data_IF_811573732307
#
_entry.id   IF_811573732307
#
_cell.length_a   1.000
_cell.length_b   1.000
_cell.length_c   1.000
_cell.angle_alpha   90.00
_cell.angle_beta   90.00
_cell.angle_gamma   90.00
#
_symmetry.space_group_name_H-M   'P 1'
#
loop_
_entity.id
_entity.type
_entity.pdbx_description
1 polymer ?
#
# COMPACT_ATOMS: atom_id res chain seq x y z
N UNK A 1 -35.09 -21.45 -26.06
CA UNK A 1 -34.03 -20.68 -25.72
C UNK A 1 -34.19 -19.33 -25.19
N UNK A 2 -34.71 -18.09 -25.50
CA UNK A 2 -34.84 -16.72 -25.82
C UNK A 2 -34.96 -16.30 -23.94
N UNK A 3 -35.38 -17.23 -22.96
CA UNK A 3 -35.62 -16.95 -21.50
C UNK A 3 -33.66 -17.52 -21.07
N UNK A 4 -33.19 -18.11 -21.82
CA UNK A 4 -31.71 -18.33 -21.27
C UNK A 4 -30.66 -17.20 -21.27
N UNK A 5 -30.71 -16.52 -22.16
CA UNK A 5 -29.98 -14.97 -21.98
C UNK A 5 -29.94 -14.21 -21.06
N UNK A 6 -30.76 -13.48 -20.40
CA UNK A 6 -31.18 -13.08 -19.42
C UNK A 6 -30.98 -13.32 -18.43
N UNK A 7 -31.10 -15.37 -18.12
CA UNK A 7 -30.81 -15.95 -16.84
C UNK A 7 -29.31 -15.90 -16.57
N UNK A 8 -28.55 -16.02 -17.67
CA UNK A 8 -27.09 -16.00 -17.44
C UNK A 8 -26.74 -14.62 -16.91
N UNK A 9 -27.06 -13.39 -18.28
CA UNK A 9 -26.89 -12.15 -17.64
C UNK A 9 -26.97 -11.79 -16.31
N UNK A 10 -28.26 -12.21 -15.66
CA UNK A 10 -28.29 -11.96 -14.27
C UNK A 10 -27.44 -12.63 -13.37
N UNK A 11 -27.11 -14.00 -13.43
CA UNK A 11 -26.42 -14.65 -12.96
C UNK A 11 -24.83 -14.56 -12.81
N UNK A 12 -24.05 -13.59 -14.31
CA UNK A 12 -22.98 -13.00 -13.96
C UNK A 12 -23.09 -11.74 -13.33
N UNK A 13 -24.09 -11.04 -13.21
CA UNK A 13 -24.06 -9.72 -12.05
C UNK A 13 -24.12 -10.11 -11.02
N UNK A 14 -24.75 -11.26 -10.55
CA UNK A 14 -24.77 -11.59 -8.96
C UNK A 14 -22.98 -11.89 -8.29
N UNK A 15 -22.80 -12.68 -9.15
CA UNK A 15 -21.23 -13.24 -9.25
C UNK A 15 -20.46 -12.43 -9.17
N UNK A 16 -20.47 -11.17 -10.21
CA UNK A 16 -19.17 -9.93 -9.82
C UNK A 16 -19.60 -8.98 -8.20
N UNK A 17 -21.09 -9.16 -8.18
CA UNK A 17 -21.14 -8.13 -6.95
C UNK A 17 -20.13 -8.32 -5.93
N UNK A 18 -19.41 -9.93 -5.60
CA UNK A 18 -18.46 -9.74 -4.63
C UNK A 18 -17.29 -9.15 -4.58
N UNK A 19 -16.98 -8.25 -5.49
CA UNK A 19 -15.78 -7.94 -5.64
C UNK A 19 -15.71 -6.22 -4.90
N UNK A 20 -16.97 -5.41 -5.03
CA UNK A 20 -17.07 -4.20 -4.70
C UNK A 20 -17.97 -3.96 -3.50
N UNK A 21 -18.47 -5.28 -2.39
CA UNK A 21 -18.73 -5.71 -1.39
C UNK A 21 -17.97 -5.90 -0.01
N UNK A 22 -16.77 -6.01 -0.76
CA UNK A 22 -15.73 -6.58 0.62
C UNK A 22 -15.53 -5.14 1.06
N UNK A 23 -16.65 -4.73 1.87
CA UNK A 23 -16.70 -3.71 2.89
C UNK A 23 -15.65 -4.02 4.28
N UNK A 24 -14.15 -4.21 4.24
CA UNK A 24 -13.97 -4.76 5.18
C UNK A 24 -14.12 -3.99 6.64
N UNK A 25 -14.40 -4.25 7.67
CA UNK A 25 -14.80 -3.19 8.79
C UNK A 25 -14.18 -1.79 8.71
N UNK A 26 -14.76 -0.77 7.94
CA UNK A 26 -14.58 0.30 8.31
C UNK A 26 -13.09 0.64 9.16
N UNK A 27 -12.08 0.68 8.13
CA UNK A 27 -10.82 0.74 8.68
C UNK A 27 -10.99 1.34 9.98
N UNK A 28 -10.38 0.99 10.82
CA UNK A 28 -10.33 1.84 12.55
C UNK A 28 -9.11 2.92 12.20
N UNK A 29 -9.95 4.51 12.03
CA UNK A 29 -9.24 5.41 12.10
C UNK A 29 -7.56 5.16 12.07
N UNK A 30 -7.18 4.89 10.63
CA UNK A 30 -5.77 4.21 10.94
C UNK A 30 -4.54 4.84 11.53
N UNK A 31 -4.56 6.52 11.43
CA UNK A 31 -3.58 7.44 11.84
C UNK A 31 -3.22 7.51 13.36
N UNK A 32 -2.07 7.18 14.10
CA UNK A 32 -1.57 7.44 14.99
C UNK A 32 -1.13 9.26 14.67
N UNK A 33 -1.40 10.09 15.14
CA UNK A 33 -1.43 11.68 14.74
C UNK A 33 0.46 12.13 14.33
N UNK A 34 0.41 12.75 12.71
CA UNK A 34 1.33 13.38 12.77
C UNK A 34 3.09 13.00 13.56
N UNK A 35 2.14 14.45 14.87
CA UNK A 35 3.13 14.64 15.65
C UNK A 35 3.52 13.44 16.69
N UNK A 36 2.80 12.15 16.83
CA UNK A 36 3.06 10.87 17.73
C UNK A 36 3.97 10.18 16.73
N UNK A 37 4.47 9.90 15.23
CA UNK A 37 4.15 9.07 14.74
C UNK A 37 6.22 8.92 15.07
N UNK A 38 6.63 10.17 15.55
CA UNK A 38 7.95 10.26 16.01
C UNK A 38 8.49 9.43 16.96
N UNK A 39 7.70 9.30 17.99
CA UNK A 39 7.93 8.44 19.28
C UNK A 39 7.41 7.26 19.00
N UNK A 40 6.83 6.92 17.82
CA UNK A 40 7.16 5.16 17.46
C UNK A 40 8.13 5.03 16.63
N UNK A 41 8.59 5.91 16.09
CA UNK A 41 9.69 5.70 15.31
C UNK A 41 11.12 5.05 15.93
N UNK A 42 11.39 3.80 16.25
CA UNK A 42 12.72 3.43 17.08
C UNK A 42 13.94 3.29 15.78
N UNK A 43 14.77 3.64 16.61
CA UNK A 43 16.07 4.27 15.28
C UNK A 43 16.36 2.88 14.46
N UNK A 44 16.20 1.46 15.17
CA UNK A 44 16.57 0.54 14.22
C UNK A 44 15.80 0.67 12.71
N UNK A 45 14.35 1.42 12.56
CA UNK A 45 13.37 1.65 11.93
C UNK A 45 14.21 2.02 10.79
N UNK A 46 15.65 3.02 11.02
CA UNK A 46 16.37 4.06 9.84
C UNK A 46 16.34 3.14 8.59
N UNK A 47 15.91 3.17 7.69
CA UNK A 47 16.25 2.51 6.34
C UNK A 47 17.70 2.88 6.24
N UNK A 48 18.64 3.46 6.45
CA UNK A 48 20.12 3.46 6.32
C UNK A 48 21.02 4.11 7.24
N UNK A 49 21.74 3.52 8.26
CA UNK A 49 22.70 3.81 8.96
C UNK A 49 23.61 5.11 8.34
N UNK A 50 24.03 4.57 7.47
CA UNK A 50 25.40 5.02 6.56
C UNK A 50 24.09 5.61 5.44
N UNK A 51 25.02 7.07 4.78
CA UNK A 51 23.98 7.83 3.96
C UNK A 51 24.53 7.22 2.73
N UNK A 52 26.01 6.95 2.42
CA UNK A 52 26.76 6.75 1.10
C UNK A 52 26.38 5.39 0.48
N UNK A 53 26.11 4.08 1.24
CA UNK A 53 25.74 3.26 1.08
C UNK A 53 24.21 2.87 1.41
N UNK A 54 23.46 3.88 1.71
CA UNK A 54 21.96 3.86 1.41
C UNK A 54 21.64 4.78 0.19
N UNK A 55 22.73 5.66 -0.46
CA UNK A 55 22.50 6.38 -1.86
C UNK A 55 22.77 5.63 -2.84
N UNK A 56 23.48 4.34 -2.63
CA UNK A 56 23.76 3.30 -3.60
C UNK A 56 22.90 2.45 -3.48
N UNK A 57 22.32 1.54 -2.53
CA UNK A 57 21.32 1.02 -2.79
C UNK A 57 20.00 1.67 -3.21
N UNK A 58 19.84 2.94 -3.10
CA UNK A 58 18.80 3.42 -3.45
C UNK A 58 18.66 3.61 -5.25
N UNK A 59 20.14 4.19 -5.69
CA UNK A 59 19.92 4.15 -7.10
C UNK A 59 20.23 2.32 -7.96
N UNK A 60 20.47 1.29 -6.98
CA UNK A 60 20.06 0.09 -7.62
C UNK A 60 18.47 0.06 -8.04
N UNK A 61 17.65 0.50 -6.76
CA UNK A 61 16.35 0.14 -6.50
C UNK A 61 15.63 1.03 -7.79
N UNK A 62 15.97 2.05 -7.70
CA UNK A 62 15.46 2.70 -9.09
C UNK A 62 16.07 2.06 -10.61
N UNK A 63 16.80 1.83 -10.43
CA UNK A 63 17.37 1.55 -11.56
C UNK A 63 17.14 -0.30 -12.04
N UNK A 64 16.81 -0.69 -11.29
CA UNK A 64 16.56 -2.43 -11.43
C UNK A 64 14.98 -2.81 -11.11
N UNK A 65 14.19 -1.68 -9.97
CA UNK A 65 13.64 -2.41 -9.47
C UNK A 65 12.17 -1.57 -10.02
N UNK A 66 12.19 -0.45 -10.81
CA UNK A 66 11.34 0.83 -11.17
C UNK A 66 11.23 1.36 -10.00
N UNK A 67 11.69 1.22 -8.45
CA UNK A 67 11.42 1.75 -7.25
C UNK A 67 11.43 3.85 -7.23
N UNK A 68 11.37 4.56 -8.46
CA UNK A 68 11.33 5.58 -8.58
C UNK A 68 10.08 6.43 -7.61
N UNK A 69 10.52 7.24 -6.39
CA UNK A 69 9.89 7.94 -6.14
C UNK A 69 9.02 6.96 -4.90
N UNK A 70 9.62 5.57 -4.66
CA UNK A 70 9.09 4.77 -3.43
C UNK A 70 10.07 4.82 -2.25
N UNK A 71 11.06 5.39 -2.82
CA UNK A 71 12.87 5.43 -2.09
C UNK A 71 12.44 6.27 -0.86
N UNK A 72 11.35 7.21 -0.36
CA UNK A 72 11.67 8.60 0.44
C UNK A 72 10.04 8.49 1.25
N UNK A 73 9.95 7.83 2.11
CA UNK A 73 9.23 7.75 3.17
C UNK A 73 10.39 8.53 4.53
N UNK A 74 9.31 10.31 4.59
CA UNK A 74 9.91 10.91 5.60
C UNK A 74 10.09 10.87 6.96
N UNK A 75 11.05 9.93 7.45
CA UNK A 75 11.12 9.00 8.91
C UNK A 75 10.87 7.41 8.74
N UNK A 76 11.51 7.00 9.85
CA UNK A 76 11.48 5.90 9.90
C UNK A 76 10.49 5.00 10.06
N UNK A 77 10.01 3.62 9.36
CA UNK A 77 8.91 2.92 9.57
C UNK A 77 7.69 3.20 7.88
N UNK A 78 6.57 3.11 7.84
CA UNK A 78 6.03 2.60 6.62
C UNK A 78 6.08 3.75 5.50
N UNK A 79 6.40 4.76 6.18
CA UNK A 79 6.45 6.30 4.91
C UNK A 79 4.93 6.99 4.94
N UNK A 80 4.03 6.99 6.00
CA UNK A 80 3.09 7.43 5.90
C UNK A 80 3.36 8.33 6.57
N UNK A 81 3.86 9.71 5.91
CA UNK A 81 3.44 11.18 6.91
C UNK A 81 2.44 12.05 6.20
#
# INVERSE_FOLDING_TARGET
MPRALPLALLACSAALSGCSSFSLPKMPEPWVKPYERERLADPIMKGSADPLSGRHREHVLVVREAARGANSAQGGGCGCN
#
